data_IF_393202004988
#
_entry.id   IF_393202004988
#
_cell.length_a   1.000
_cell.length_b   1.000
_cell.length_c   1.000
_cell.angle_alpha   90.00
_cell.angle_beta   90.00
_cell.angle_gamma   90.00
#
_symmetry.space_group_name_H-M   'P 1'
#
loop_
_entity.id
_entity.type
_entity.pdbx_description
1 polymer ?
#
# COMPACT_ATOMS: atom_id res chain seq x y z
N UNK A 1 -16.00 22.71 8.65
CA UNK A 1 -15.18 22.17 9.45
C UNK A 1 -14.69 23.57 10.22
N UNK A 2 -13.86 23.24 11.43
CA UNK A 2 -13.00 24.13 11.99
C UNK A 2 -11.59 24.20 12.10
N UNK A 3 -11.06 25.20 11.94
CA UNK A 3 -9.37 24.92 11.84
C UNK A 3 -9.56 24.54 13.34
N UNK A 4 -8.20 23.45 13.09
CA UNK A 4 -8.03 22.37 14.49
C UNK A 4 -6.53 23.53 15.51
N UNK A 5 -6.09 24.55 14.94
CA UNK A 5 -4.79 25.62 15.22
C UNK A 5 -5.96 27.02 15.75
N UNK A 6 -6.84 27.52 14.67
CA UNK A 6 -7.26 28.95 15.25
C UNK A 6 -8.81 29.15 15.62
N UNK A 7 -9.76 28.02 15.61
CA UNK A 7 -11.42 27.85 15.94
C UNK A 7 -12.10 28.72 14.69
N UNK A 8 -11.22 29.09 13.46
CA UNK A 8 -12.07 29.72 12.32
C UNK A 8 -12.96 29.09 11.29
N UNK A 9 -14.27 28.61 11.04
CA UNK A 9 -14.85 27.94 10.32
C UNK A 9 -14.11 28.71 8.85
N UNK A 10 -13.90 27.02 8.29
CA UNK A 10 -13.73 26.38 7.18
C UNK A 10 -13.64 25.78 6.40
N UNK A 11 -13.75 25.97 5.34
CA UNK A 11 -14.41 25.28 3.66
C UNK A 11 -13.52 23.96 3.79
N UNK A 12 -14.63 22.91 3.89
CA UNK A 12 -14.19 21.76 3.89
C UNK A 12 -13.01 20.87 2.56
N UNK A 13 -12.98 21.91 1.27
CA UNK A 13 -11.45 21.88 0.20
C UNK A 13 -10.54 22.75 0.76
N UNK A 14 -10.54 23.29 1.15
CA UNK A 14 -9.25 24.53 1.89
C UNK A 14 -8.27 24.09 2.12
N UNK A 15 -7.07 23.44 1.31
CA UNK A 15 -5.67 23.27 1.78
C UNK A 15 -5.19 23.92 2.67
N UNK A 16 -5.35 25.61 2.92
CA UNK A 16 -4.40 25.74 3.97
C UNK A 16 -5.83 27.10 4.22
N UNK A 17 -5.85 27.13 5.69
CA UNK A 17 -6.40 28.46 6.82
C UNK A 17 -6.14 29.74 6.01
N UNK A 18 -6.97 30.38 5.41
CA UNK A 18 -7.03 31.62 5.46
C UNK A 18 -6.85 32.49 6.51
N UNK A 19 -7.15 32.26 7.73
CA UNK A 19 -6.80 33.26 8.52
C UNK A 19 -5.59 33.31 9.85
N UNK A 20 -4.87 32.04 8.95
CA UNK A 20 -3.73 31.23 9.97
C UNK A 20 -2.35 30.59 9.89
N UNK A 21 -2.80 30.03 8.50
CA UNK A 21 -1.88 29.67 7.35
C UNK A 21 -1.44 28.17 7.67
N UNK A 22 -2.28 27.62 8.61
CA UNK A 22 -1.83 26.31 8.51
C UNK A 22 -2.20 25.19 7.88
N UNK A 23 -2.03 24.19 7.42
CA UNK A 23 -2.21 23.37 6.17
C UNK A 23 -2.91 22.07 6.51
N UNK A 24 -4.58 22.54 6.12
CA UNK A 24 -5.57 21.67 6.87
C UNK A 24 -6.00 19.88 5.85
N UNK A 25 -4.85 19.98 4.77
CA UNK A 25 -5.23 18.47 3.95
C UNK A 25 -4.03 17.84 4.26
N UNK A 26 -4.46 17.11 4.86
CA UNK A 26 -3.09 15.32 5.19
C UNK A 26 -3.68 14.33 4.86
N UNK A 27 -5.14 14.44 4.31
CA UNK A 27 -6.35 13.23 4.19
C UNK A 27 -6.25 12.41 2.96
N UNK A 28 -6.49 13.52 1.89
CA UNK A 28 -6.68 12.98 0.99
C UNK A 28 -6.05 12.31 0.31
N UNK A 29 -4.79 12.32 0.13
CA UNK A 29 -3.42 11.57 -0.58
C UNK A 29 -3.25 10.72 0.40
N UNK A 30 -3.35 10.15 1.72
CA UNK A 30 -3.27 9.54 2.65
C UNK A 30 -3.72 8.06 2.06
N UNK A 31 -5.23 8.14 2.00
CA UNK A 31 -5.97 6.91 1.79
C UNK A 31 -5.82 6.08 0.79
N UNK A 32 -6.00 6.97 -0.11
CA UNK A 32 -5.51 5.61 -1.71
C UNK A 32 -4.34 5.38 -1.86
N UNK A 33 -3.51 6.54 -0.91
CA UNK A 33 -1.62 5.64 -1.46
C UNK A 33 -1.56 4.64 -0.41
N UNK A 34 -1.95 4.24 0.51
CA UNK A 34 -2.45 2.70 1.31
C UNK A 34 -2.47 1.74 0.65
N UNK A 35 -3.56 1.51 -0.38
CA UNK A 35 -3.91 1.10 -1.42
C UNK A 35 -2.67 0.34 -2.26
N UNK A 36 -2.88 1.27 -3.03
CA UNK A 36 -1.72 1.82 -4.04
C UNK A 36 0.08 0.93 -3.70
N UNK A 37 0.37 1.14 -2.34
CA UNK A 37 1.44 0.33 -2.19
C UNK A 37 1.43 -1.08 -2.19
N UNK A 38 0.39 -1.57 -1.48
CA UNK A 38 0.10 -3.28 -1.25
C UNK A 38 -0.03 -3.47 -3.13
N UNK A 39 -0.55 -2.85 -3.81
CA UNK A 39 -0.33 -3.70 -5.71
C UNK A 39 1.00 -3.54 -5.74
N UNK A 40 1.63 -2.00 -5.19
CA UNK A 40 2.73 -2.28 -5.73
C UNK A 40 3.99 -3.36 -5.42
N UNK A 41 3.95 -3.63 -4.12
CA UNK A 41 4.04 -4.85 -3.41
C UNK A 41 4.41 -6.28 -3.86
N UNK A 42 2.73 -6.37 -4.64
CA UNK A 42 2.48 -7.92 -5.42
C UNK A 42 3.04 -7.60 -6.68
N UNK A 43 3.30 -6.66 -7.73
CA UNK A 43 4.01 -6.78 -9.20
C UNK A 43 5.10 -7.31 -8.48
N UNK A 44 5.97 -6.60 -7.66
CA UNK A 44 7.37 -6.52 -7.37
C UNK A 44 7.60 -6.84 -5.87
N UNK A 45 7.57 -8.04 -5.32
CA UNK A 45 7.90 -8.08 -3.85
C UNK A 45 9.18 -7.46 -3.54
N UNK A 46 10.65 -7.65 -3.90
CA UNK A 46 11.29 -7.62 -3.58
C UNK A 46 11.31 -5.81 -2.81
N UNK A 47 10.77 -4.88 -3.59
CA UNK A 47 9.99 -3.56 -3.50
C UNK A 47 9.56 -3.72 -2.16
N UNK A 48 8.36 -4.37 -2.20
CA UNK A 48 7.32 -4.17 -1.29
C UNK A 48 7.81 -4.38 0.35
N UNK A 49 9.16 -5.50 0.39
CA UNK A 49 9.71 -5.82 1.40
C UNK A 49 10.60 -4.97 1.86
N UNK A 50 11.58 -4.12 1.02
CA UNK A 50 12.25 -2.89 1.10
C UNK A 50 11.41 -1.82 1.77
N UNK A 51 10.08 -1.00 1.01
CA UNK A 51 9.23 -0.36 1.83
C UNK A 51 8.81 -0.46 2.72
N UNK A 52 8.21 -1.90 3.54
CA UNK A 52 7.97 -2.66 4.51
C UNK A 52 9.03 -2.02 5.18
N UNK A 53 9.96 -2.21 5.30
CA UNK A 53 11.44 -1.66 6.32
C UNK A 53 11.50 -0.31 6.57
N UNK A 54 11.40 0.62 5.25
CA UNK A 54 11.82 1.80 5.30
C UNK A 54 10.41 2.50 5.98
N UNK A 55 9.35 2.02 6.22
CA UNK A 55 8.29 2.81 6.57
C UNK A 55 7.85 2.01 8.39
N UNK A 56 8.79 1.17 8.75
CA UNK A 56 8.38 0.63 9.85
C UNK A 56 8.56 1.70 11.06
N UNK A 57 9.07 2.32 11.13
CA UNK A 57 9.06 3.76 11.89
C UNK A 57 8.35 4.77 11.63
N UNK A 58 8.43 5.13 10.08
CA UNK A 58 7.26 6.24 10.01
C UNK A 58 5.70 6.06 9.41
N UNK A 59 5.79 5.06 9.26
CA UNK A 59 4.14 5.04 8.82
C UNK A 59 3.72 3.26 8.96
N UNK A 60 3.73 2.65 9.91
CA UNK A 60 3.14 1.36 9.90
C UNK A 60 2.40 0.87 9.79
N UNK A 61 1.22 1.64 9.78
CA UNK A 61 -0.16 1.09 9.03
C UNK A 61 0.54 0.90 7.49
N UNK A 62 0.87 1.39 6.51
CA UNK A 62 0.94 1.76 4.78
C UNK A 62 2.20 0.28 4.76
N UNK A 63 3.17 0.59 6.19
CA UNK A 63 4.16 -0.94 5.84
C UNK A 63 3.56 -1.50 5.84
N UNK A 64 2.81 -2.44 6.80
CA UNK A 64 1.93 -3.56 7.11
C UNK A 64 1.12 -4.11 5.57
N UNK A 65 0.35 -2.96 5.17
CA UNK A 65 -0.15 -3.41 3.61
C UNK A 65 0.49 -3.51 2.51
N UNK A 66 1.62 -3.04 2.38
CA UNK A 66 2.89 -2.82 1.47
C UNK A 66 3.60 -4.44 1.59
N UNK A 67 4.19 -4.33 2.81
CA UNK A 67 4.55 -5.85 2.80
C UNK A 67 3.81 -7.46 3.17
N UNK A 68 2.62 -7.25 3.43
CA UNK A 68 1.40 -8.35 2.80
C UNK A 68 0.91 -8.30 1.33
N UNK A 69 1.04 -7.19 0.82
CA UNK A 69 1.12 -7.41 -0.90
C UNK A 69 2.34 -8.19 -1.26
N UNK A 70 3.46 -7.83 -0.81
CA UNK A 70 5.06 -8.51 -1.27
C UNK A 70 4.54 -9.87 -0.79
N UNK A 71 4.19 -10.70 0.22
CA UNK A 71 3.81 -11.64 0.82
C UNK A 71 3.15 -12.34 -0.46
N UNK A 72 1.69 -12.05 -0.12
CA UNK A 72 0.46 -12.73 -1.13
C UNK A 72 1.45 -12.90 -2.36
N UNK A 73 2.10 -12.07 -3.25
CA UNK A 73 2.38 -11.90 -4.44
C UNK A 73 3.61 -13.16 -4.58
N UNK A 74 4.56 -13.06 -3.85
CA UNK A 74 5.74 -14.52 -3.86
C UNK A 74 4.71 -15.97 -2.94
N UNK A 75 3.75 -15.96 -2.90
CA UNK A 75 2.88 -17.21 -2.63
C UNK A 75 2.45 -16.91 -3.44
N UNK A 76 1.76 -16.61 -4.15
CA UNK A 76 0.81 -16.77 -5.42
C UNK A 76 1.73 -17.22 -7.32
N UNK A 77 3.07 -16.64 -7.37
CA UNK A 77 4.00 -17.33 -8.00
C UNK A 77 4.45 -18.80 -7.61
N UNK A 78 4.87 -18.89 -6.06
CA UNK A 78 4.84 -20.55 -5.84
C UNK A 78 4.00 -21.05 -6.11
N UNK A 79 2.82 -21.42 -5.77
CA UNK A 79 1.51 -21.71 -5.96
C UNK A 79 1.19 -22.14 -7.45
N UNK A 80 1.23 -20.97 -8.26
CA UNK A 80 1.20 -21.07 -9.57
C UNK A 80 2.36 -22.26 -10.17
N UNK A 81 3.72 -21.81 -9.74
CA UNK A 81 5.15 -22.77 -10.41
C UNK A 81 4.49 -24.31 -9.94
N UNK A 82 4.18 -24.62 -8.44
CA UNK A 82 3.85 -26.08 -8.30
C UNK A 82 2.82 -26.78 -8.99
N UNK A 83 1.61 -26.08 -9.06
CA UNK A 83 0.21 -26.36 -10.18
C UNK A 83 1.38 -26.83 -11.65
N UNK A 84 2.01 -25.89 -12.18
CA UNK A 84 2.25 -25.98 -13.14
C UNK A 84 3.38 -27.32 -13.79
N UNK A 85 4.30 -27.68 -12.41
CA UNK A 85 5.21 -28.60 -12.81
C UNK A 85 4.12 -29.79 -12.46
N UNK A 86 3.43 -29.68 -11.70
CA UNK A 86 2.36 -31.34 -11.32
C UNK A 86 1.38 -31.54 -12.63
N UNK A 87 1.01 -30.53 -13.51
CA UNK A 87 0.05 -30.99 -14.15
C UNK A 87 1.09 -31.35 -15.73
N UNK A 88 2.46 -30.54 -15.56
CA UNK A 88 3.50 -30.99 -16.86
C UNK A 88 3.96 -32.73 -16.47
N UNK A 89 4.65 -33.13 -15.18
CA UNK A 89 4.42 -34.28 -14.77
C UNK A 89 3.36 -35.07 -15.46
N UNK A 90 2.24 -34.89 -14.95
CA UNK A 90 0.76 -35.39 -15.35
C UNK A 90 1.05 -36.11 -16.89
N UNK A 91 1.24 -34.95 -17.42
CA UNK A 91 1.13 -34.40 -18.86
C UNK A 91 2.32 -35.75 -19.53
N UNK A 92 3.48 -35.68 -19.07
CA UNK A 92 4.57 -36.63 -19.69
C UNK A 92 4.14 -38.20 -19.40
N UNK A 93 3.76 -38.26 -17.75
CA UNK A 93 3.47 -40.02 -17.58
C UNK A 93 1.95 -40.38 -18.40
N UNK A 94 1.61 -39.54 -19.27
CA UNK A 94 0.29 -39.86 -20.00
C UNK A 94 0.97 -39.71 -21.44
N UNK A 95 1.91 -39.52 -22.18
CA UNK A 95 2.81 -39.64 -23.46
C UNK A 95 3.22 -41.09 -22.62
#
# INVERSE_FOLDING_TARGET
MYCSNCGSKINEKSVLCPHCGTILKKEFFSRNTEIGWGILGFFVPVVGLILYLIWLETKPKIAKTAGLGALCGVSTIILFWILYFLFFVLLLLVI
#
